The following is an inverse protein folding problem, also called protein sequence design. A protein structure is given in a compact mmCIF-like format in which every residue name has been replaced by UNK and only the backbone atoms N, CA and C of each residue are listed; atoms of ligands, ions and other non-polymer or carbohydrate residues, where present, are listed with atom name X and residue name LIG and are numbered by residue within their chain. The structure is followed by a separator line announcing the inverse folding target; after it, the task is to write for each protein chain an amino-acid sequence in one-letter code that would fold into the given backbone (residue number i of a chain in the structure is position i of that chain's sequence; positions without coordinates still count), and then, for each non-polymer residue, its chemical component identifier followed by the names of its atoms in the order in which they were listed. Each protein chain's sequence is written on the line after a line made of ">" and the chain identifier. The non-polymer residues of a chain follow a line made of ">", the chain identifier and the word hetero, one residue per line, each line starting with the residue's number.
data_IF_579264076987
#
_entry.id   IF_579264076987
#
_cell.length_a   1.000
_cell.length_b   1.000
_cell.length_c   1.000
_cell.angle_alpha   90.00
_cell.angle_beta   90.00
_cell.angle_gamma   90.00
#
_symmetry.space_group_name_H-M   'P 1'
#
loop_
_entity.id
_entity.type
_entity.pdbx_description
1 polymer ?
#
# COMPACT_ATOMS: atom_id res chain seq x y z
N UNK A 1 -26.94 5.69 -10.59
CA UNK A 1 -25.69 6.89 -9.83
C UNK A 1 -24.97 5.89 -9.00
N UNK A 2 -23.56 5.74 -9.50
CA UNK A 2 -22.48 5.28 -8.62
C UNK A 2 -22.39 5.75 -7.42
N UNK A 3 -22.07 4.56 -6.45
CA UNK A 3 -21.92 5.21 -4.76
C UNK A 3 -20.29 5.19 -4.58
N UNK A 4 -20.19 5.76 -3.48
CA UNK A 4 -18.54 6.43 -3.48
C UNK A 4 -17.80 5.08 -3.08
N UNK A 5 -16.91 5.08 -3.58
CA UNK A 5 -15.50 4.48 -3.46
C UNK A 5 -14.78 4.93 -1.79
N UNK A 6 -14.45 3.88 -1.12
CA UNK A 6 -13.63 4.15 0.29
C UNK A 6 -12.55 3.74 -0.32
N UNK A 7 -11.82 4.24 0.10
CA UNK A 7 -10.08 4.37 0.09
C UNK A 7 -8.83 4.45 1.13
N UNK A 8 -8.72 3.07 1.72
CA UNK A 8 -8.29 3.01 3.23
C UNK A 8 -6.68 3.50 2.74
N UNK A 9 -6.21 4.39 3.69
CA UNK A 9 -5.41 5.32 3.56
C UNK A 9 -3.67 4.77 3.96
N UNK A 10 -2.86 4.58 3.81
CA UNK A 10 -1.57 4.07 4.59
C UNK A 10 -1.34 5.19 5.10
N UNK A 11 -0.92 4.79 6.54
CA UNK A 11 -0.33 5.92 7.54
C UNK A 11 0.94 5.19 7.68
N UNK A 12 2.02 6.04 7.72
CA UNK A 12 3.93 6.01 8.26
C UNK A 12 4.23 6.50 9.29
N UNK A 13 4.53 6.62 10.09
CA UNK A 13 4.56 7.68 11.61
C UNK A 13 4.02 8.68 11.41
N UNK A 14 2.59 8.86 11.47
CA UNK A 14 1.75 9.79 11.28
C UNK A 14 1.08 10.48 10.01
N UNK A 15 2.02 10.20 9.17
CA UNK A 15 2.08 10.69 8.04
C UNK A 15 1.04 10.13 6.77
N UNK A 16 0.58 10.51 5.50
CA UNK A 16 0.31 10.15 4.61
C UNK A 16 1.01 9.22 3.60
N UNK A 17 1.09 8.27 3.68
CA UNK A 17 2.11 7.36 2.44
C UNK A 17 2.32 7.64 1.28
N UNK A 18 3.00 7.79 0.31
CA UNK A 18 2.83 7.94 -1.19
C UNK A 18 1.80 7.09 -1.81
N UNK A 19 2.04 5.61 -1.27
CA UNK A 19 0.98 4.92 -2.07
C UNK A 19 -0.37 4.81 -1.81
N UNK A 20 -0.84 5.30 -1.33
CA UNK A 20 -2.51 6.55 -0.92
C UNK A 20 -2.60 7.28 -2.14
N UNK A 21 -1.98 8.36 -2.63
CA UNK A 21 -1.91 8.97 -3.92
C UNK A 21 -1.58 8.13 -4.80
N UNK A 22 -1.57 7.30 -5.14
CA UNK A 22 -1.24 6.25 -6.26
C UNK A 22 -2.68 5.49 -6.30
N UNK A 23 -2.91 4.81 -5.40
CA UNK A 23 -4.05 3.70 -4.97
C UNK A 23 -5.34 4.99 -5.44
N UNK A 24 -5.59 5.99 -4.91
CA UNK A 24 -6.04 7.36 -5.36
C UNK A 24 -6.51 7.55 -6.86
N UNK A 25 -5.79 7.32 -7.44
CA UNK A 25 -5.28 7.08 -9.12
C UNK A 25 -6.15 6.41 -9.62
N UNK A 26 -6.27 5.01 -9.13
CA UNK A 26 -7.01 4.31 -9.19
C UNK A 26 -8.33 4.00 -8.96
N UNK A 27 -8.76 4.55 -7.28
CA UNK A 27 -10.46 4.52 -6.73
C UNK A 27 -10.54 5.82 -7.98
N UNK A 28 -10.56 6.53 -8.25
CA UNK A 28 -10.78 7.95 -9.65
C UNK A 28 -11.22 7.28 -10.34
N UNK A 29 -10.44 6.34 -11.12
CA UNK A 29 -11.02 5.76 -12.06
C UNK A 29 -12.27 4.91 -12.40
N UNK A 30 -12.77 4.40 -10.99
CA UNK A 30 -13.85 3.81 -11.05
C UNK A 30 -15.07 4.51 -11.26
N UNK A 31 -15.03 6.31 -11.22
CA UNK A 31 -15.99 7.05 -11.49
C UNK A 31 -16.72 7.86 -10.64
N UNK A 32 -16.74 7.47 -8.78
CA UNK A 32 -17.91 7.76 -8.23
C UNK A 32 -16.65 8.72 -7.39
N UNK A 33 -17.16 9.15 -6.22
CA UNK A 33 -17.01 9.71 -4.99
C UNK A 33 -15.91 8.93 -4.52
N UNK A 34 -14.69 9.85 -4.12
CA UNK A 34 -13.43 9.02 -3.79
C UNK A 34 -13.21 9.53 -1.91
N UNK A 35 -14.18 8.68 -1.12
CA UNK A 35 -13.78 9.10 0.69
C UNK A 35 -12.18 8.45 0.75
N UNK A 36 -11.84 9.13 1.86
CA UNK A 36 -10.33 8.09 2.46
C UNK A 36 -10.31 8.17 3.68
N UNK A 37 -10.12 6.99 3.91
CA UNK A 37 -10.41 6.44 5.45
C UNK A 37 -8.97 6.41 6.00
N UNK A 38 -8.70 7.25 6.90
CA UNK A 38 -7.88 7.07 7.96
C UNK A 38 -7.93 6.55 9.56
N UNK A 39 -7.81 5.34 9.27
CA UNK A 39 -7.62 4.93 10.90
C UNK A 39 -6.18 4.60 11.31
N UNK A 40 -6.00 5.37 12.27
CA UNK A 40 -4.48 5.84 12.96
C UNK A 40 -4.95 6.16 14.55
N UNK A 41 -3.79 6.19 15.42
CA UNK A 41 -3.64 6.85 16.56
C UNK A 41 -2.47 8.26 16.26
N UNK A 42 -2.80 9.19 16.27
CA UNK A 42 -3.10 10.37 15.59
C UNK A 42 -2.74 11.01 14.28
N UNK A 43 -3.53 10.54 13.75
CA UNK A 43 -3.57 10.31 12.16
C UNK A 43 -3.99 11.74 11.62
N UNK A 44 -4.04 13.13 11.80
CA UNK A 44 -4.58 14.35 11.81
C UNK A 44 -3.80 14.68 10.98
N UNK A 45 -2.38 14.81 11.17
CA UNK A 45 -1.31 15.45 10.18
C UNK A 45 -1.97 14.48 8.74
N UNK A 46 -1.70 13.47 8.66
CA UNK A 46 -2.10 12.07 7.27
C UNK A 46 -3.19 12.45 7.04
N UNK A 47 -4.90 13.67 7.62
CA UNK A 47 -5.28 13.24 7.34
C UNK A 47 -5.61 14.93 6.50
N UNK A 48 -4.83 15.78 6.57
CA UNK A 48 -4.75 17.20 6.32
C UNK A 48 -3.89 17.12 5.06
N UNK A 49 -2.76 15.94 4.95
CA UNK A 49 -2.53 16.00 3.95
C UNK A 49 -3.20 15.16 3.11
N UNK A 50 -3.99 13.93 3.38
CA UNK A 50 -5.24 13.54 2.34
C UNK A 50 -6.48 14.38 1.35
N UNK A 51 -6.55 15.22 2.44
CA UNK A 51 -7.18 16.69 2.03
C UNK A 51 -6.96 17.31 0.86
N UNK A 52 -5.61 17.26 0.76
CA UNK A 52 -5.12 18.32 -0.47
C UNK A 52 -4.92 17.71 -1.61
N UNK A 53 -4.69 16.32 -1.61
CA UNK A 53 -5.10 15.14 -3.16
C UNK A 53 -6.17 15.71 -4.08
N UNK A 54 -5.86 16.06 -4.96
CA UNK A 54 -7.26 16.04 -6.40
C UNK A 54 -7.89 14.80 -6.22
N UNK A 55 -8.94 14.57 -6.23
CA UNK A 55 -9.85 13.56 -6.74
C UNK A 55 -10.77 13.41 -4.71
N UNK A 56 -9.59 13.41 -4.19
CA UNK A 56 -10.87 13.14 -2.52
C UNK A 56 -12.06 14.41 -2.22
N UNK A 57 -13.06 14.00 -2.19
CA UNK A 57 -14.04 14.62 -1.80
C UNK A 57 -14.05 14.95 -0.24
N UNK A 58 -13.80 13.55 0.38
CA UNK A 58 -13.97 13.70 1.81
C UNK A 58 -12.90 12.68 2.50
N UNK A 59 -13.08 13.19 3.84
CA UNK A 59 -11.79 12.34 4.66
C UNK A 59 -12.41 12.24 5.81
N UNK A 60 -12.65 10.46 6.02
CA UNK A 60 -13.32 10.14 7.48
C UNK A 60 -11.73 9.63 8.30
N UNK A 61 -11.71 10.22 9.20
CA UNK A 61 -10.75 10.30 10.33
C UNK A 61 -11.30 9.27 11.69
N UNK A 62 -11.06 7.71 11.70
CA UNK A 62 -11.00 7.28 13.12
C UNK A 62 -9.63 7.53 13.83
N UNK A 63 -9.48 8.41 14.56
CA UNK A 63 -8.35 8.64 15.70
C UNK A 63 -8.65 8.24 16.43
N UNK A 64 -7.88 6.57 16.74
CA UNK A 64 -7.68 6.17 18.58
C UNK A 64 -6.87 4.99 18.62
N UNK A 65 -6.80 4.85 19.70
CA UNK A 65 -5.52 3.63 20.18
C UNK A 65 -5.67 2.32 19.38
N UNK A 66 -6.71 2.33 19.28
CA UNK A 66 -7.30 0.87 18.27
C UNK A 66 -6.22 0.92 17.10
N UNK A 67 -6.27 1.75 16.33
CA UNK A 67 -5.54 1.70 15.43
C UNK A 67 -3.92 1.78 15.11
N UNK A 68 -3.48 1.88 16.48
CA UNK A 68 -2.61 2.60 16.28
C UNK A 68 -1.03 1.43 15.64
N UNK A 69 -1.56 0.14 15.39
CA UNK A 69 -0.62 -0.99 14.99
C UNK A 69 -0.90 -1.60 14.26
N UNK A 70 -2.02 -1.01 13.26
CA UNK A 70 -2.82 -0.97 12.20
C UNK A 70 -3.26 -2.94 12.10
N UNK A 71 -3.69 -3.45 13.37
CA UNK A 71 -4.42 -4.78 13.63
C UNK A 71 -5.08 -4.61 12.42
N UNK A 72 -5.22 -6.19 11.43
CA UNK A 72 -6.28 -6.39 10.25
C UNK A 72 -7.55 -6.11 11.37
N UNK A 73 -7.86 -7.20 12.24
CA UNK A 73 -9.21 -7.35 13.01
C UNK A 73 -10.07 -6.23 13.44
N UNK A 74 -9.61 -5.22 14.03
CA UNK A 74 -9.99 -3.67 14.19
C UNK A 74 -10.43 -2.70 12.76
N UNK A 75 -9.46 -2.61 11.99
CA UNK A 75 -9.62 -2.07 10.95
C UNK A 75 -10.69 -2.70 10.49
N UNK A 76 -10.44 -3.90 9.94
CA UNK A 76 -11.55 -4.73 8.93
C UNK A 76 -12.80 -4.38 9.42
N UNK A 77 -13.26 -4.53 10.94
CA UNK A 77 -14.66 -4.04 11.69
C UNK A 77 -14.71 -2.75 11.43
N UNK A 78 -13.57 -1.85 11.42
CA UNK A 78 -14.47 -0.16 10.74
C UNK A 78 -14.82 -0.49 9.32
N UNK A 79 -14.36 -1.02 8.02
CA UNK A 79 -14.51 -1.07 7.17
C UNK A 79 -15.71 -1.16 6.94
N UNK A 80 -16.10 -2.69 7.28
CA UNK A 80 -17.18 -3.39 7.40
C UNK A 80 -18.50 -2.61 8.01
N UNK A 81 -18.00 -2.08 8.34
CA UNK A 81 -19.37 -1.30 9.64
C UNK A 81 -19.68 0.35 8.52
N UNK A 82 -18.75 0.90 7.66
CA UNK A 82 -19.07 1.90 7.21
C UNK A 82 -19.38 0.93 5.32
N UNK A 83 -18.97 -0.14 5.32
CA UNK A 83 -19.68 -0.78 3.68
C UNK A 83 -20.65 -0.15 3.46
N UNK A 84 -21.93 -0.31 4.28
CA UNK A 84 -22.91 0.26 3.07
C UNK A 84 -23.26 1.47 2.22
N UNK A 85 -21.96 2.46 2.97
CA UNK A 85 -22.34 3.63 2.05
C UNK A 85 -21.43 3.39 0.60
N UNK A 86 -20.98 2.60 0.32
CA UNK A 86 -19.88 2.64 -0.63
C UNK A 86 -20.24 0.72 -1.62
N UNK A 87 -19.62 1.08 -2.83
CA UNK A 87 -19.79 0.41 -3.66
C UNK A 87 -18.23 -0.64 -4.19
N UNK A 88 -17.31 0.15 -3.80
CA UNK A 88 -16.03 -0.12 -4.30
C UNK A 88 -15.20 0.45 -2.73
N UNK A 89 -14.20 -0.42 -2.17
CA UNK A 89 -13.13 -0.21 -0.82
C UNK A 89 -12.15 -0.98 -1.53
N UNK A 90 -11.46 0.11 -1.65
CA UNK A 90 -10.18 0.24 -2.11
C UNK A 90 -8.85 0.52 -1.30
N UNK A 91 -7.15 -0.29 -1.53
CA UNK A 91 -6.08 -0.19 -0.81
C UNK A 91 -5.43 -0.39 -1.47
N UNK A 92 -3.79 0.69 -1.19
CA UNK A 92 -2.76 -0.07 -1.63
C UNK A 92 -2.30 -0.84 -1.55
N UNK A 93 -1.42 -1.95 -2.37
CA UNK A 93 -1.52 -3.34 -1.65
C UNK A 93 -0.03 -3.24 -0.65
N UNK A 94 0.40 -2.54 -0.39
CA UNK A 94 1.07 -2.55 1.32
C UNK A 94 0.68 -3.88 2.10
N UNK A 95 1.88 -4.13 2.73
CA UNK A 95 1.70 -5.12 3.65
C UNK A 95 0.47 -5.24 4.83
N UNK A 96 0.24 -3.85 5.36
CA UNK A 96 -0.89 -3.77 6.01
C UNK A 96 -2.13 -4.12 5.41
N UNK A 97 -2.61 -3.63 4.12
CA UNK A 97 -3.65 -3.64 3.25
C UNK A 97 -3.74 -5.16 2.69
N UNK A 98 -2.64 -5.71 2.50
CA UNK A 98 -2.65 -7.24 2.00
C UNK A 98 -3.15 -7.81 3.27
N UNK A 99 -3.01 -7.46 4.74
CA UNK A 99 -3.34 -8.39 5.94
C UNK A 99 -4.76 -7.70 6.28
N UNK A 100 -5.11 -6.67 5.78
CA UNK A 100 -6.68 -6.26 6.14
C UNK A 100 -7.61 -6.30 5.00
N UNK A 101 -7.55 -6.24 3.94
CA UNK A 101 -8.65 -6.69 2.88
C UNK A 101 -8.98 -7.77 2.53
N UNK A 102 -8.05 -8.98 2.81
CA UNK A 102 -8.57 -10.58 2.57
C UNK A 102 -10.11 -9.97 3.64
N UNK A 103 -10.13 -9.93 4.81
CA UNK A 103 -10.31 -10.40 5.80
C UNK A 103 -11.72 -9.36 5.61
N UNK A 104 -11.88 -7.97 5.04
CA UNK A 104 -13.45 -7.49 4.77
C UNK A 104 -14.01 -7.71 3.51
N UNK A 105 -12.96 -8.44 3.05
CA UNK A 105 -13.52 -9.29 1.82
C UNK A 105 -14.44 -10.27 1.53
N UNK A 106 -13.70 -10.97 3.25
CA UNK A 106 -14.49 -12.28 3.73
C UNK A 106 -15.68 -12.08 4.86
N UNK A 107 -15.32 -10.69 5.60
CA UNK A 107 -16.59 -10.13 6.13
C UNK A 107 -17.67 -9.58 5.10
N UNK A 108 -17.68 -9.19 4.30
CA UNK A 108 -18.66 -8.63 3.07
C UNK A 108 -19.23 -9.72 2.33
N UNK A 109 -18.98 -11.12 2.30
CA UNK A 109 -18.92 -12.30 1.47
C UNK A 109 -18.93 -12.05 0.01
N UNK A 110 -17.99 -11.32 -0.12
CA UNK A 110 -17.19 -11.36 -1.87
C UNK A 110 -15.98 -11.15 -2.39
N UNK A 111 -15.34 -11.85 -3.49
CA UNK A 111 -14.18 -11.58 -3.71
C UNK A 111 -13.07 -10.19 -3.68
N UNK A 112 -11.91 -10.98 -3.12
CA UNK A 112 -11.33 -9.36 -3.45
C UNK A 112 -10.30 -10.02 -5.14
N UNK A 113 -10.14 -8.81 -5.52
CA UNK A 113 -9.38 -8.18 -6.71
C UNK A 113 -8.10 -7.74 -6.45
N UNK A 114 -6.96 -8.95 -6.26
CA UNK A 114 -6.05 -8.20 -5.76
C UNK A 114 -4.75 -7.54 -6.70
N UNK A 115 -4.36 -6.76 -6.15
CA UNK A 115 -3.38 -6.10 -7.51
C UNK A 115 -3.58 -5.84 -8.26
N UNK A 116 -4.48 -5.11 -8.20
CA UNK A 116 -4.32 -4.51 -9.99
C UNK A 116 -3.38 -3.60 -10.58
N UNK A 117 -3.59 -3.68 -11.95
CA UNK A 117 -2.70 -2.51 -12.55
C UNK A 117 -3.37 -1.48 -13.86
N UNK A 118 -4.59 -1.87 -13.99
CA UNK A 118 -4.95 -1.11 -14.72
C UNK A 118 -6.67 -1.45 -14.32
N UNK A 119 -7.55 -0.16 -14.37
CA UNK A 119 -9.01 0.18 -14.60
C UNK A 119 -9.83 -0.12 -15.65
N UNK A 120 -10.52 -1.30 -15.98
CA UNK A 120 -10.96 -1.37 -17.56
C UNK A 120 -12.20 -0.91 -17.32
N UNK A 121 -13.17 -1.04 -16.46
CA UNK A 121 -14.34 -0.06 -16.21
C UNK A 121 -14.79 -0.24 -14.88
N UNK A 122 -15.55 0.10 -14.18
CA UNK A 122 -16.40 -0.11 -12.95
C UNK A 122 -16.30 -1.32 -12.00
N UNK A 123 -16.10 -2.12 -12.74
CA UNK A 123 -16.24 -3.75 -12.25
C UNK A 123 -15.35 -4.75 -13.07
N UNK A 124 -14.59 -4.13 -13.93
CA UNK A 124 -13.40 -5.05 -14.67
C UNK A 124 -11.99 -4.20 -14.67
N UNK A 125 -11.21 -4.94 -14.65
CA UNK A 125 -9.50 -4.74 -13.71
C UNK A 125 -8.27 -5.42 -14.54
N UNK A 126 -7.25 -5.45 -15.10
CA UNK A 126 -6.24 -6.02 -15.16
C UNK A 126 -5.47 -6.09 -13.93
N UNK A 127 -4.96 -7.75 -13.81
CA UNK A 127 -3.96 -7.80 -13.00
C UNK A 127 -2.96 -8.93 -13.32
N UNK A 128 -1.82 -9.03 -12.58
CA UNK A 128 -0.82 -9.73 -12.87
C UNK A 128 -0.89 -11.21 -12.52
N UNK A 129 -0.96 -12.21 -13.17
CA UNK A 129 -0.77 -13.80 -12.68
C UNK A 129 0.15 -14.51 -13.04
N UNK A 130 0.94 -15.51 -12.11
CA UNK A 130 2.10 -16.06 -12.48
C UNK A 130 3.75 -15.54 -12.79
N UNK A 131 3.34 -15.12 -11.28
CA UNK A 131 4.53 -13.55 -11.05
C UNK A 131 5.14 -12.49 -12.08
N UNK A 132 3.50 -12.19 -12.62
CA UNK A 132 3.52 -11.31 -13.45
C UNK A 132 3.99 -11.34 -15.04
N UNK A 133 4.00 -12.56 -15.09
CA UNK A 133 4.51 -13.29 -16.84
C UNK A 133 3.17 -13.47 -17.56
N UNK A 134 1.94 -13.21 -16.80
CA UNK A 134 0.64 -12.82 -17.65
C UNK A 134 -0.18 -12.00 -17.38
N UNK A 135 -0.78 -11.05 -17.96
CA UNK A 135 -1.92 -10.48 -17.47
C UNK A 135 -3.10 -10.84 -17.47
N UNK A 136 -4.21 -10.96 -16.63
CA UNK A 136 -5.26 -11.62 -16.25
C UNK A 136 -6.37 -10.09 -16.41
N UNK A 137 -7.17 -10.23 -17.54
CA UNK A 137 -8.82 -9.16 -17.44
C UNK A 137 -9.65 -9.98 -16.58
N UNK A 138 -10.22 -9.17 -15.16
CA UNK A 138 -11.17 -9.94 -14.48
C UNK A 138 -12.05 -9.10 -14.44
N UNK A 139 -13.52 -9.69 -14.46
CA UNK A 139 -15.22 -8.84 -14.24
C UNK A 139 -15.15 -9.75 -12.73
N UNK A 140 -15.54 -8.84 -12.24
CA UNK A 140 -16.11 -8.91 -10.69
C UNK A 140 -17.83 -8.67 -10.66
N UNK A 141 -18.19 -9.77 -10.74
CA UNK A 141 -20.29 -9.38 -10.44
C UNK A 141 -20.36 -9.46 -9.09
N UNK A 142 -19.55 -9.45 -8.17
CA UNK A 142 -20.34 -8.82 -6.89
C UNK A 142 -20.54 -7.65 -6.44
N UNK A 143 -21.83 -7.44 -5.32
CA UNK A 143 -22.23 -6.31 -5.24
C UNK A 143 -21.13 -5.00 -5.24
N UNK A 144 -20.92 -5.85 -4.29
CA UNK A 144 -19.67 -4.87 -3.81
C UNK A 144 -17.83 -5.43 -4.60
N UNK A 145 -16.97 -4.29 -5.20
CA UNK A 145 -15.92 -4.46 -5.10
C UNK A 145 -14.79 -4.42 -3.75
N UNK A 146 -13.98 -5.32 -3.31
CA UNK A 146 -12.81 -4.97 -2.60
C UNK A 146 -11.24 -5.25 -3.28
N UNK A 147 -10.94 -4.07 -3.45
CA UNK A 147 -9.33 -3.91 -4.30
C UNK A 147 -8.56 -3.86 -3.86
N UNK A 148 -7.59 -4.68 -3.86
CA UNK A 148 -5.95 -4.01 -3.70
C UNK A 148 -5.38 -3.51 -4.96
N UNK A 149 -4.51 -2.09 -5.04
CA UNK A 149 -3.86 -1.31 -6.17
C UNK A 149 -2.31 -1.97 -6.18
N UNK A 150 -1.60 -2.47 -6.95
CA UNK A 150 -0.39 -2.48 -7.35
C UNK A 150 -0.13 -0.90 -7.70
N UNK A 151 0.29 -0.51 -6.78
CA UNK A 151 0.86 0.88 -6.41
C UNK A 151 1.91 1.41 -7.66
N UNK A 152 3.03 0.59 -7.89
CA UNK A 152 3.58 0.86 -9.00
C UNK A 152 3.42 1.03 -10.40
N UNK A 153 1.87 0.56 -10.68
CA UNK A 153 1.49 1.04 -12.02
C UNK A 153 0.76 1.94 -12.13
N UNK A 154 0.22 2.77 -11.15
CA UNK A 154 -0.47 4.17 -10.72
C UNK A 154 0.50 5.32 -10.63
N UNK A 155 0.17 6.09 -11.44
CA UNK A 155 0.73 7.77 -11.05
C UNK A 155 0.16 8.03 -9.95
N UNK A 156 1.07 8.44 -8.64
CA UNK A 156 0.10 9.84 -7.40
C UNK A 156 -0.78 10.77 -8.03
N UNK A 157 -1.64 10.38 -7.41
CA UNK A 157 -3.04 12.10 -7.90
C UNK A 157 -2.16 13.06 -7.03
N UNK A 158 -2.22 14.24 -8.09
CA UNK A 158 -1.56 15.61 -7.95
C UNK A 158 -2.18 16.08 -6.48
N UNK A 159 -1.49 17.24 -6.31
CA UNK A 159 -2.54 18.05 -4.98
C UNK A 159 -3.75 19.32 -5.89
N UNK A 160 -4.17 19.83 -5.32
CA UNK A 160 -5.04 20.75 -5.49
C UNK A 160 -6.66 19.99 -4.80
N UNK A 161 -6.47 19.62 -4.22
CA UNK A 161 -7.87 18.86 -3.41
C UNK A 161 -8.06 20.18 -2.05
N UNK A 162 -9.56 20.40 -2.01
CA UNK A 162 -10.23 20.73 -1.01
C UNK A 162 -11.24 20.49 0.15
N UNK A 163 -10.77 18.80 0.32
CA UNK A 163 -11.55 17.81 1.20
C UNK A 163 -11.69 18.45 2.29
N UNK A 164 -12.92 18.08 3.20
CA UNK A 164 -12.82 18.33 4.33
C UNK A 164 -12.55 16.83 5.53
N UNK A 165 -11.99 17.08 6.11
CA UNK A 165 -11.74 15.98 7.70
C UNK A 165 -13.36 16.05 8.28
N UNK A 166 -13.77 14.43 8.36
CA UNK A 166 -15.06 14.19 9.16
C UNK A 166 -14.20 13.59 10.56
N UNK A 167 -14.13 13.47 11.44
CA UNK A 167 -13.95 12.69 12.47
C UNK A 167 -14.84 11.44 12.58
N UNK A 168 -14.67 10.26 12.73
CA UNK A 168 -15.84 9.48 12.97
C UNK A 168 -15.64 8.52 13.83
N UNK A 169 -16.61 7.80 14.52
CA UNK A 169 -16.27 6.83 15.66
C UNK A 169 -15.14 6.00 15.59
N UNK A 170 -14.45 4.73 16.54
CA UNK A 170 -13.60 4.13 15.75
C UNK A 170 -15.03 2.79 16.13
N UNK A 171 -14.47 1.65 15.21
CA UNK A 171 -15.73 0.17 15.76
C UNK A 171 -14.98 0.01 17.26
N UNK A 172 -16.23 -1.22 17.50
CA UNK A 172 -15.92 -1.57 18.53
C UNK A 172 -14.86 -2.90 18.43
N UNK A 173 -13.95 -2.79 19.02
CA UNK A 173 -12.72 -3.86 19.37
C UNK A 173 -13.46 -5.53 19.12
N UNK A 174 -13.01 -6.06 18.00
CA UNK A 174 -13.50 -7.57 18.05
C UNK A 174 -12.50 -8.21 19.61
N UNK A 175 -11.55 -8.34 19.37
CA UNK A 175 -10.84 -8.47 20.69
C UNK A 175 -10.42 -10.12 20.30
N UNK A 176 -10.07 -10.27 19.01
CA UNK A 176 -9.42 -11.18 18.63
C UNK A 176 -7.82 -11.21 17.92
N UNK A 177 -7.12 -9.92 18.82
CA UNK A 177 -5.93 -9.92 18.39
C UNK A 177 -5.09 -8.68 19.05
N UNK A 178 -4.27 -8.73 19.77
CA UNK A 178 -3.22 -7.86 20.56
C UNK A 178 -2.39 -7.61 19.93
N UNK A 179 -1.59 -6.26 19.97
CA UNK A 179 -0.10 -6.16 19.49
C UNK A 179 0.28 -6.40 20.96
N UNK A 180 2.24 -7.29 20.54
CA UNK A 180 2.81 -7.22 21.71
C UNK A 180 4.18 -6.69 21.69
N UNK A 181 5.03 -6.86 20.27
CA UNK A 181 6.12 -5.97 20.28
C UNK A 181 6.64 -6.13 18.69
N UNK A 182 7.24 -4.78 18.24
CA UNK A 182 7.89 -5.20 17.07
C UNK A 182 9.36 -4.71 16.77
N UNK A 183 10.22 -5.33 16.32
CA UNK A 183 11.42 -4.70 16.32
C UNK A 183 11.88 -4.36 14.79
N UNK A 184 11.69 -3.09 14.68
CA UNK A 184 11.96 -2.58 13.02
C UNK A 184 13.54 -2.46 12.77
N UNK A 185 14.04 -2.67 12.13
CA UNK A 185 15.43 -1.96 11.50
C UNK A 185 15.29 -0.36 11.32
N UNK A 186 16.08 -0.16 12.03
CA UNK A 186 16.39 1.68 11.64
C UNK A 186 17.65 1.70 10.27
N UNK A 187 16.98 2.49 9.27
CA UNK A 187 17.96 2.86 8.48
C UNK A 187 17.88 4.11 7.96
N UNK A 188 19.19 4.65 8.11
CA UNK A 188 19.05 6.04 7.54
C UNK A 188 18.80 6.09 6.01
N UNK A 189 18.20 4.76 5.26
CA UNK A 189 18.38 5.53 3.70
C UNK A 189 16.91 5.35 3.49
N UNK A 190 16.43 5.55 2.38
CA UNK A 190 14.84 5.49 1.82
C UNK A 190 14.30 4.01 2.31
N UNK A 191 12.91 4.29 1.98
CA UNK A 191 12.69 2.61 2.08
C UNK A 191 12.49 2.28 0.94
N UNK A 192 12.68 0.67 0.30
CA UNK A 192 12.79 0.11 -0.71
C UNK A 192 11.73 0.41 -1.81
N UNK A 193 10.45 0.37 -0.97
CA UNK A 193 9.27 0.09 -1.62
C UNK A 193 8.97 1.37 -2.50
N UNK A 194 9.13 3.08 -1.77
CA UNK A 194 9.03 4.38 -2.04
C UNK A 194 10.49 5.08 -2.62
N UNK A 195 11.01 4.24 -3.08
CA UNK A 195 12.68 4.98 -3.31
C UNK A 195 12.68 5.54 -4.81
N UNK A 196 13.06 6.63 -4.75
CA UNK A 196 13.35 7.19 -6.02
C UNK A 196 14.29 6.52 -6.51
N UNK A 197 15.22 6.37 -6.23
CA UNK A 197 16.56 5.45 -6.34
C UNK A 197 16.74 4.43 -6.03
N UNK A 198 17.57 3.25 -6.71
CA UNK A 198 17.31 1.53 -6.18
C UNK A 198 19.06 1.58 -6.64
N UNK A 199 19.91 1.18 -6.05
CA UNK A 199 20.86 0.30 -6.26
C UNK A 199 20.90 -1.52 -5.56
N UNK A 200 21.06 -2.04 -6.10
CA UNK A 200 20.58 -3.26 -6.37
C UNK A 200 21.92 -4.49 -6.45
N UNK A 201 21.76 -5.30 -5.50
CA UNK A 201 23.06 -6.17 -5.69
C UNK A 201 22.59 -7.54 -5.90
N UNK A 202 23.00 -8.25 -6.90
CA UNK A 202 22.74 -10.04 -7.12
C UNK A 202 23.99 -10.86 -6.60
N UNK A 203 23.44 -11.90 -7.45
CA UNK A 203 24.59 -13.33 -6.79
C UNK A 203 25.87 -13.31 -7.05
N UNK A 204 26.50 -12.33 -8.28
CA UNK A 204 27.46 -12.07 -8.57
C UNK A 204 28.39 -11.33 -7.43
N UNK A 205 27.77 -10.48 -6.40
CA UNK A 205 28.11 -9.76 -4.91
C UNK A 205 28.97 -10.76 -4.15
N UNK A 206 28.62 -12.18 -4.00
CA UNK A 206 30.04 -13.18 -3.69
C UNK A 206 29.47 -13.19 -1.93
N UNK A 207 29.46 -12.39 -1.33
CA UNK A 207 29.66 -11.83 -0.08
C UNK A 207 28.69 -11.20 0.46
N UNK A 208 28.11 -10.77 1.63
CA UNK A 208 27.60 -9.28 2.64
C UNK A 208 28.57 -8.58 2.28
N UNK A 209 30.11 -8.67 3.12
CA UNK A 209 31.42 -7.95 2.68
C UNK A 209 31.04 -7.09 1.18
N UNK A 210 30.93 -8.27 0.55
CA UNK A 210 31.01 -6.78 -1.06
C UNK A 210 29.64 -6.16 -1.10
N UNK A 211 28.58 -6.36 -0.30
CA UNK A 211 27.69 -5.48 -0.77
C UNK A 211 27.74 -4.39 -0.02
N UNK A 212 28.61 -4.28 1.10
CA UNK A 212 29.14 -3.34 2.03
C UNK A 212 30.07 -2.45 1.45
N UNK A 213 30.99 -3.29 0.82
CA UNK A 213 31.98 -2.51 -0.34
C UNK A 213 31.57 -1.74 -1.06
N UNK A 214 30.84 -2.40 -2.17
CA UNK A 214 30.34 -2.35 -3.28
C UNK A 214 29.11 -1.47 -3.85
N UNK A 215 28.24 -2.20 -3.11
CA UNK A 215 26.62 -1.71 -3.26
C UNK A 215 25.96 -0.15 -2.06
N UNK A 216 26.53 -0.83 -0.92
CA UNK A 216 26.02 0.24 0.22
C UNK A 216 26.53 1.51 -0.40
N UNK A 217 28.07 2.30 -0.77
CA UNK A 217 28.45 3.04 -0.74
C UNK A 217 28.10 3.97 -1.80
N UNK A 218 27.60 3.45 -3.17
CA UNK A 218 27.21 3.73 -4.11
C UNK A 218 25.65 4.33 -4.25
N UNK A 219 24.87 3.56 -3.20
CA UNK A 219 23.41 3.63 -2.62
C UNK A 219 23.63 5.31 -1.57
N UNK A 220 24.20 5.91 -0.38
CA UNK A 220 25.01 6.39 -0.09
C UNK A 220 25.10 7.46 -0.63
N UNK A 221 25.83 7.37 -1.40
CA UNK A 221 26.15 8.67 -2.44
C UNK A 221 24.99 9.51 -3.27
N UNK A 222 23.99 8.32 -3.72
CA UNK A 222 22.85 8.43 -4.60
C UNK A 222 21.87 8.77 -3.58
N UNK A 223 21.77 8.74 -2.21
CA UNK A 223 20.58 8.77 -1.52
C UNK A 223 19.61 7.71 -1.89
N UNK A 224 20.11 6.45 -2.21
CA UNK A 224 19.21 5.48 -2.75
C UNK A 224 18.73 4.47 -1.47
N UNK A 225 17.74 3.60 -1.87
CA UNK A 225 17.64 2.43 -1.06
C UNK A 225 18.57 1.60 -1.65
N UNK A 226 19.48 0.34 -0.92
CA UNK A 226 19.62 -0.72 -1.13
C UNK A 226 18.55 -1.87 -1.42
N UNK A 227 18.60 -2.39 -2.12
CA UNK A 227 18.41 -4.02 -2.97
C UNK A 227 19.28 -5.05 -3.22
N UNK A 228 18.17 -6.47 -3.25
CA UNK A 228 18.73 -7.44 -3.54
C UNK A 228 18.56 -8.28 -3.90
N UNK A 229 18.47 -9.44 -5.15
CA UNK A 229 18.16 -10.22 -5.47
C UNK A 229 17.65 -11.08 -5.01
N UNK A 230 16.54 -12.42 -4.84
CA UNK A 230 16.45 -13.30 -3.88
C UNK A 230 17.51 -14.45 -3.99
N UNK A 231 18.20 -14.57 -4.99
CA UNK A 231 19.54 -15.66 -4.84
C UNK A 231 20.57 -14.82 -4.27
N UNK A 232 20.60 -13.26 -3.92
CA UNK A 232 21.32 -12.57 -2.90
C UNK A 232 21.07 -12.94 -1.28
N UNK A 233 19.66 -12.30 -1.08
CA UNK A 233 19.05 -12.93 0.23
C UNK A 233 18.98 -14.66 0.51
N UNK A 234 19.05 -15.38 -0.35
CA UNK A 234 18.87 -16.70 -0.21
C UNK A 234 20.49 -17.37 0.37
N UNK A 235 21.40 -16.56 -0.14
CA UNK A 235 22.61 -16.97 0.07
C UNK A 235 23.46 -15.95 1.45
N UNK A 236 22.61 -15.41 2.35
CA UNK A 236 22.77 -14.35 3.26
C UNK A 236 23.63 -13.48 3.10
N UNK A 237 23.92 -12.61 1.84
CA UNK A 237 24.75 -11.25 1.56
C UNK A 237 23.90 -10.30 2.04
N UNK A 238 22.50 -10.26 1.59
CA UNK A 238 21.78 -9.06 1.89
C UNK A 238 20.34 -9.35 2.80
N UNK A 239 19.80 -8.89 3.83
CA UNK A 239 18.82 -8.92 4.47
C UNK A 239 17.38 -9.34 3.65
N UNK A 240 16.63 -10.05 4.04
CA UNK A 240 14.92 -10.44 3.38
C UNK A 240 14.34 -9.03 3.18
N UNK A 241 14.38 -8.09 3.96
CA UNK A 241 13.51 -6.70 3.52
C UNK A 241 14.20 -5.99 2.81
N UNK A 242 15.18 -6.02 2.34
CA UNK A 242 15.88 -5.56 0.50
C UNK A 242 15.62 -6.61 -1.03
N UNK A 243 14.88 -7.66 -0.59
CA UNK A 243 14.98 -8.20 -1.44
C UNK A 243 13.55 -7.32 -2.55
N UNK A 244 13.77 -6.86 -3.79
CA UNK A 244 13.24 -6.80 -4.67
C UNK A 244 12.46 -7.97 -5.80
N UNK A 245 11.61 -7.49 -6.20
CA UNK A 245 10.94 -8.90 -7.04
C UNK A 245 10.74 -10.21 -6.49
N UNK A 246 9.80 -11.03 -7.09
CA UNK A 246 9.62 -12.35 -6.48
C UNK A 246 8.30 -12.72 -5.72
N UNK A 247 9.03 -12.74 -4.66
CA UNK A 247 8.00 -12.55 -3.26
C UNK A 247 8.75 -11.44 -2.70
N UNK A 248 9.54 -10.84 -2.98
CA UNK A 248 9.65 -9.57 -2.25
C UNK A 248 9.27 -8.63 -2.25
N UNK A 249 9.61 -6.96 -2.29
CA UNK A 249 9.34 -5.64 -3.19
C UNK A 249 8.96 -5.74 -4.35
N UNK A 250 7.95 -4.81 -4.62
CA UNK A 250 7.99 -4.66 -6.13
C UNK A 250 7.88 -2.56 -5.91
N UNK A 251 8.46 -2.79 -6.84
CA UNK A 251 9.40 -1.24 -7.41
C UNK A 251 9.20 -0.41 -7.88
N UNK A 252 9.43 0.73 -7.95
CA UNK A 252 8.90 1.62 -9.21
C UNK A 252 9.79 2.66 -9.23
N UNK A 253 11.55 2.56 -9.14
CA UNK A 253 12.07 3.59 -9.00
C UNK A 253 12.05 4.60 -10.50
N UNK A 254 12.72 5.38 -10.28
CA UNK A 254 12.82 6.69 -11.57
C UNK A 254 14.43 6.08 -12.36
N UNK A 255 15.16 5.42 -10.84
CA UNK A 255 16.62 5.22 -11.09
C UNK A 255 16.85 3.95 -10.76
N UNK A 256 16.87 2.34 -11.63
CA UNK A 256 17.15 1.13 -10.78
C UNK A 256 18.61 0.79 -11.36
N UNK A 257 19.69 0.66 -10.48
CA UNK A 257 21.36 0.49 -10.78
C UNK A 257 21.07 -0.97 -10.40
N UNK A 258 21.28 -2.00 -11.13
CA UNK A 258 21.73 -3.62 -11.16
C UNK A 258 22.93 -3.45 -11.04
N UNK A 259 23.61 -4.77 -10.44
CA UNK A 259 24.94 -5.02 -10.29
C UNK A 259 25.24 -6.59 -9.86
N UNK A 260 25.16 -7.27 -11.06
CA UNK A 260 25.66 -8.73 -10.71
C UNK A 260 24.32 -9.54 -10.73
#
# INVERSE_FOLDING_TARGET
>A
DLMATLLLAEVQNGKLNDATAKALSAASALGGPVHVLIAAQGGEAAAAEACKLAGVEKVLLADDALYGHQLAEPTAALIVGLAGGYDAIVAPATASAKNIMPRVAALLDVMQVSEITAVVSPDTFERPIYAGNAIQTVQSKDPKKVITVRTASFKAAGEGGTASVEKIAPAADPGLSSFSSEALAKSDRPELASAKIIVSGGRAMQSAENFKKYVEPVADRLGAAVGASRAAVDAGYAPNDWQVGQTGKVVAPDLYVAVG
#
